data_IF_538816488514
#
_entry.id   IF_538816488514
#
_cell.length_a   1.000
_cell.length_b   1.000
_cell.length_c   1.000
_cell.angle_alpha   90.00
_cell.angle_beta   90.00
_cell.angle_gamma   90.00
#
_symmetry.space_group_name_H-M   'P 1'
#
loop_
_entity.id
_entity.type
_entity.pdbx_description
1 polymer ?
#
# COMPACT_ATOMS: atom_id res chain seq x y z
N UNK A 1 64.88 61.59 0.52
CA UNK A 1 63.57 61.46 1.94
C UNK A 1 61.94 62.05 1.31
N UNK A 2 61.40 61.14 1.03
CA UNK A 2 60.27 61.64 1.61
C UNK A 2 59.22 60.43 0.91
N UNK A 3 59.06 59.28 1.65
CA UNK A 3 58.04 58.14 1.54
C UNK A 3 56.57 58.53 1.62
N UNK A 4 55.82 58.55 0.98
CA UNK A 4 54.31 58.92 0.80
C UNK A 4 53.52 57.41 1.18
N UNK A 5 53.41 57.20 2.52
CA UNK A 5 52.40 56.12 2.52
C UNK A 5 51.12 56.13 2.38
N UNK A 6 50.38 55.60 1.10
CA UNK A 6 49.20 55.76 0.81
C UNK A 6 48.15 54.58 1.50
N UNK A 7 47.40 55.02 2.55
CA UNK A 7 46.44 54.73 3.40
C UNK A 7 45.23 53.85 2.32
N UNK A 8 45.22 52.74 2.69
CA UNK A 8 43.85 52.19 1.75
C UNK A 8 43.21 51.93 2.66
N UNK A 9 42.56 52.63 3.03
CA UNK A 9 41.19 52.54 3.64
C UNK A 9 40.21 51.27 3.24
N UNK A 10 40.11 50.64 3.51
CA UNK A 10 39.76 49.41 3.28
C UNK A 10 38.06 49.54 4.17
N UNK A 11 37.52 49.52 3.43
CA UNK A 11 35.87 49.88 3.88
C UNK A 11 35.16 48.29 3.77
N UNK A 12 34.96 47.86 5.08
CA UNK A 12 34.33 46.77 5.47
C UNK A 12 32.76 47.41 5.71
N UNK A 13 32.03 47.00 4.07
CA UNK A 13 30.51 47.14 4.18
C UNK A 13 30.77 45.80 4.94
N UNK A 14 29.99 46.34 6.60
CA UNK A 14 29.38 45.25 7.42
C UNK A 14 27.85 45.18 7.03
N UNK A 15 28.23 43.99 6.12
CA UNK A 15 27.00 43.01 5.41
C UNK A 15 26.11 43.27 6.70
N UNK A 16 25.14 43.92 7.39
CA UNK A 16 23.86 43.90 8.22
C UNK A 16 23.24 42.40 7.61
N UNK A 17 23.79 41.22 8.37
CA UNK A 17 22.81 40.09 8.81
C UNK A 17 22.10 40.36 9.68
N UNK A 18 20.45 40.54 8.39
CA UNK A 18 19.15 40.55 9.35
C UNK A 18 18.89 39.36 10.18
N UNK A 19 18.93 39.24 11.73
CA UNK A 19 18.63 38.40 11.86
C UNK A 19 16.96 38.50 12.19
N UNK A 20 16.49 37.01 12.22
CA UNK A 20 14.79 36.76 12.03
C UNK A 20 14.57 37.41 13.63
N UNK A 21 13.55 38.09 13.30
CA UNK A 21 12.57 38.59 14.74
C UNK A 21 12.34 37.23 15.54
N UNK A 22 12.07 37.78 16.77
CA UNK A 22 10.67 36.30 17.46
C UNK A 22 9.64 36.41 17.14
N UNK A 23 9.17 37.75 16.64
CA UNK A 23 7.79 37.48 15.78
C UNK A 23 7.52 37.04 14.62
N UNK A 24 8.56 37.26 13.71
CA UNK A 24 8.60 36.35 12.77
C UNK A 24 8.36 34.44 12.64
N UNK A 25 9.47 34.23 13.62
CA UNK A 25 9.65 32.71 14.29
C UNK A 25 8.38 32.17 14.58
N UNK A 26 7.50 33.34 15.21
CA UNK A 26 6.82 32.87 15.93
C UNK A 26 5.20 32.29 14.89
N UNK A 27 4.80 33.40 13.80
CA UNK A 27 4.56 33.59 12.42
C UNK A 27 4.54 32.50 12.06
N UNK A 28 5.68 32.33 11.78
CA UNK A 28 6.34 31.11 10.74
C UNK A 28 5.93 29.67 11.58
N UNK A 29 6.44 29.68 12.67
CA UNK A 29 5.63 27.72 13.60
C UNK A 29 3.99 28.03 13.36
N UNK A 30 3.78 29.14 13.46
CA UNK A 30 2.10 28.94 13.58
C UNK A 30 1.83 28.25 12.10
N UNK A 31 1.90 29.17 10.75
CA UNK A 31 1.82 28.76 9.52
C UNK A 31 2.32 27.41 9.26
N UNK A 32 3.39 26.98 9.96
CA UNK A 32 3.72 25.43 9.44
C UNK A 32 3.27 24.50 10.32
N UNK A 33 2.83 24.80 11.59
CA UNK A 33 1.30 23.82 12.41
C UNK A 33 0.62 23.94 11.68
N UNK A 34 -0.16 24.29 11.10
CA UNK A 34 -1.11 24.61 10.44
C UNK A 34 -1.29 24.12 9.05
N UNK A 35 -0.34 24.16 8.40
CA UNK A 35 -0.01 23.38 7.36
C UNK A 35 0.20 21.83 7.58
N UNK A 36 1.03 21.75 8.18
CA UNK A 36 1.33 20.19 8.57
C UNK A 36 0.11 19.02 8.75
N UNK A 37 -0.59 19.64 9.93
CA UNK A 37 -2.26 19.14 9.88
C UNK A 37 -3.29 19.25 8.66
N UNK A 38 -3.06 19.99 8.07
CA UNK A 38 -3.76 19.67 6.62
C UNK A 38 -3.16 18.91 5.93
N UNK A 39 -1.85 18.96 5.54
CA UNK A 39 -1.22 17.88 5.00
C UNK A 39 -1.44 16.35 5.35
N UNK A 40 -1.19 16.05 6.67
CA UNK A 40 -1.46 14.91 7.24
C UNK A 40 -2.81 14.54 7.02
N UNK A 41 -3.59 15.23 7.15
CA UNK A 41 -5.13 14.81 6.64
C UNK A 41 -5.00 14.60 5.70
N UNK A 42 -4.64 15.55 4.14
CA UNK A 42 -4.17 14.83 2.84
C UNK A 42 -4.02 13.92 2.94
N UNK A 43 -2.90 13.45 2.85
CA UNK A 43 -1.86 12.05 2.68
C UNK A 43 -2.83 11.38 3.23
N UNK A 44 -3.32 10.86 4.26
CA UNK A 44 -4.07 10.17 4.44
C UNK A 44 -5.16 9.40 3.59
N UNK A 45 -5.98 10.65 3.30
CA UNK A 45 -6.94 10.21 2.49
C UNK A 45 -6.48 9.86 0.94
N UNK A 46 -5.30 10.08 0.72
CA UNK A 46 -4.79 10.15 -0.92
C UNK A 46 -4.24 8.54 -0.27
N UNK A 47 -3.99 7.82 0.46
CA UNK A 47 -2.97 6.81 0.69
C UNK A 47 -4.11 5.99 1.18
N UNK A 48 -5.69 6.12 1.28
CA UNK A 48 -6.34 4.84 1.37
C UNK A 48 -6.84 4.54 -0.10
N UNK A 49 -7.17 6.00 -0.90
CA UNK A 49 -7.50 5.84 -2.23
C UNK A 49 -6.72 5.14 -3.28
N UNK A 50 -5.40 5.23 -2.77
CA UNK A 50 -4.43 4.57 -3.65
C UNK A 50 -4.48 3.06 -3.15
N UNK A 51 -4.28 2.74 -1.98
CA UNK A 51 -4.93 1.04 -1.17
C UNK A 51 -6.32 0.87 -1.67
N UNK A 52 -7.04 1.06 -1.85
CA UNK A 52 -8.29 0.39 -2.39
C UNK A 52 -8.38 0.22 -3.77
N UNK A 53 -7.85 1.50 -4.96
CA UNK A 53 -7.30 1.22 -5.89
C UNK A 53 -6.44 0.03 -6.28
N UNK A 54 -5.54 0.29 -5.62
CA UNK A 54 -4.28 -1.10 -5.96
C UNK A 54 -4.94 -2.85 -5.61
N UNK A 55 -6.23 -2.27 -4.28
CA UNK A 55 -6.71 -4.16 -3.90
C UNK A 55 -7.61 -4.21 -5.24
N UNK A 56 -8.63 -3.20 -5.84
CA UNK A 56 -9.86 -3.31 -7.35
C UNK A 56 -8.68 -4.14 -7.90
N UNK A 57 -7.48 -3.70 -8.44
CA UNK A 57 -7.11 -3.96 -9.69
C UNK A 57 -6.37 -5.07 -9.55
N UNK A 58 -5.77 -5.35 -8.02
CA UNK A 58 -5.43 -6.67 -8.05
C UNK A 58 -6.61 -8.08 -7.93
N UNK A 59 -7.99 -7.72 -7.50
CA UNK A 59 -9.03 -9.00 -7.89
C UNK A 59 -9.32 -8.90 -9.40
N UNK A 60 -9.28 -7.63 -9.80
CA UNK A 60 -9.69 -7.62 -11.41
C UNK A 60 -8.40 -8.56 -11.90
N UNK A 61 -7.45 -8.26 -11.69
CA UNK A 61 -5.87 -8.79 -12.49
C UNK A 61 -6.74 -10.46 -11.94
N UNK A 62 -6.80 -11.16 -10.99
CA UNK A 62 -7.10 -12.76 -10.60
C UNK A 62 -8.27 -12.95 -11.42
N UNK A 63 -9.48 -12.29 -11.06
CA UNK A 63 -10.73 -12.27 -11.92
C UNK A 63 -10.56 -12.73 -13.50
N UNK A 64 -9.42 -12.15 -13.96
CA UNK A 64 -9.35 -11.96 -15.01
C UNK A 64 -8.29 -13.21 -15.33
N UNK A 65 -7.10 -13.17 -14.61
CA UNK A 65 -6.88 -14.86 -14.44
C UNK A 65 -7.48 -16.14 -14.32
N UNK A 66 -8.14 -15.97 -13.68
CA UNK A 66 -9.56 -16.95 -13.24
C UNK A 66 -10.09 -17.13 -14.91
N UNK A 67 -10.87 -16.12 -15.00
CA UNK A 67 -11.64 -16.48 -16.79
C UNK A 67 -10.27 -16.81 -17.51
N UNK A 68 -9.39 -16.49 -17.90
CA UNK A 68 -8.63 -16.95 -18.63
C UNK A 68 -8.44 -18.60 -18.40
N UNK A 69 -7.74 -18.76 -17.52
CA UNK A 69 -8.00 -20.26 -17.16
C UNK A 69 -9.18 -20.87 -17.25
N UNK A 70 -10.04 -20.60 -17.26
CA UNK A 70 -11.59 -20.71 -17.29
C UNK A 70 -12.05 -21.42 -18.66
N UNK A 71 -11.73 -20.89 -19.57
CA UNK A 71 -11.44 -20.71 -20.80
C UNK A 71 -10.68 -21.56 -21.56
N UNK A 72 -9.75 -21.48 -20.92
CA UNK A 72 -8.36 -22.57 -21.64
C UNK A 72 -8.36 -24.02 -20.93
N UNK A 73 -8.94 -24.60 -19.90
CA UNK A 73 -9.12 -25.96 -19.55
C UNK A 73 -10.48 -26.43 -19.42
N UNK A 74 -11.49 -25.37 -19.63
CA UNK A 74 -12.77 -25.65 -19.85
C UNK A 74 -13.14 -26.55 -18.57
N UNK A 75 -13.09 -25.87 -17.72
CA UNK A 75 -13.18 -26.50 -16.33
C UNK A 75 -13.89 -25.32 -15.04
N UNK A 76 -14.29 -25.18 -14.14
CA UNK A 76 -15.11 -24.61 -12.77
C UNK A 76 -13.65 -24.12 -12.75
N UNK A 77 -13.98 -22.52 -12.82
CA UNK A 77 -12.25 -21.86 -11.61
C UNK A 77 -13.01 -21.15 -10.94
N UNK A 78 -12.75 -20.38 -9.44
CA UNK A 78 -13.19 -19.41 -8.99
C UNK A 78 -12.04 -19.02 -8.18
N UNK A 79 -12.45 -18.09 -7.40
CA UNK A 79 -11.81 -16.84 -6.51
C UNK A 79 -11.74 -16.86 -5.82
N UNK A 80 -10.90 -17.25 -4.71
CA UNK A 80 -11.57 -17.10 -3.48
C UNK A 80 -10.34 -16.00 -2.53
N UNK A 81 -10.97 -15.52 -1.63
CA UNK A 81 -9.93 -14.90 -0.35
C UNK A 81 -9.68 -15.84 0.95
N UNK A 82 -8.15 -15.65 0.87
CA UNK A 82 -8.11 -16.75 2.40
C UNK A 82 -7.18 -16.19 3.25
N UNK A 83 -7.11 -16.20 4.58
CA UNK A 83 -6.47 -15.76 5.45
C UNK A 83 -5.09 -16.65 5.61
N UNK A 84 -3.75 -15.81 5.60
CA UNK A 84 -2.82 -16.81 5.65
C UNK A 84 -1.57 -16.22 6.84
N UNK A 85 -1.14 -16.98 7.87
CA UNK A 85 -0.71 -16.49 8.87
C UNK A 85 0.37 -17.69 8.73
N UNK A 86 1.33 -16.46 8.88
CA UNK A 86 2.74 -17.09 9.09
C UNK A 86 3.34 -17.13 10.44
N UNK A 87 3.19 -18.94 10.54
CA UNK A 87 3.30 -19.57 12.01
C UNK A 87 4.86 -19.68 12.56
N UNK A 88 5.55 -19.19 11.71
CA UNK A 88 6.90 -19.66 12.15
C UNK A 88 7.25 -17.87 12.91
N UNK A 89 6.61 -16.61 12.36
CA UNK A 89 6.64 -15.29 12.49
C UNK A 89 5.48 -14.45 13.14
N UNK A 90 5.54 -14.86 14.43
CA UNK A 90 3.93 -14.22 14.80
C UNK A 90 3.90 -12.85 14.68
N UNK A 91 5.27 -12.20 14.53
CA UNK A 91 4.95 -10.65 14.18
C UNK A 91 4.61 -10.30 13.26
N UNK A 92 4.76 -11.19 11.82
CA UNK A 92 3.49 -10.62 10.98
C UNK A 92 2.30 -10.63 10.75
N UNK A 93 1.79 -9.29 10.40
CA UNK A 93 -0.04 -8.89 10.31
C UNK A 93 -0.53 -10.33 9.28
N UNK A 94 -1.30 -11.25 9.35
CA UNK A 94 -2.55 -11.73 8.92
C UNK A 94 -2.71 -10.90 7.50
N UNK A 95 -2.30 -12.06 6.19
CA UNK A 95 -2.40 -10.73 5.26
C UNK A 95 -4.01 -12.30 4.32
N UNK A 96 -3.89 -11.15 3.84
CA UNK A 96 -5.48 -11.76 3.06
C UNK A 96 -5.27 -12.21 1.65
N UNK A 97 -4.83 -13.30 1.11
CA UNK A 97 -4.65 -13.92 -0.08
C UNK A 97 -5.69 -14.32 -0.96
N UNK A 98 -5.24 -13.76 -2.20
CA UNK A 98 -6.29 -13.54 -3.49
C UNK A 98 -5.71 -14.89 -4.11
N UNK A 99 -6.62 -16.35 -4.12
CA UNK A 99 -6.57 -17.43 -4.78
C UNK A 99 -7.31 -17.81 -5.99
N UNK A 100 -6.70 -18.30 -7.22
CA UNK A 100 -7.43 -18.88 -8.16
C UNK A 100 -7.43 -20.44 -7.86
N UNK A 101 -8.37 -21.21 -8.29
CA UNK A 101 -8.35 -22.11 -7.79
C UNK A 101 -9.24 -23.06 -9.02
N UNK A 102 -8.94 -24.16 -9.78
CA UNK A 102 -9.98 -24.75 -10.26
C UNK A 102 -10.44 -26.49 -10.07
N UNK A 103 -11.72 -26.51 -10.75
CA UNK A 103 -12.01 -27.87 -10.48
C UNK A 103 -11.20 -28.67 -10.52
N UNK A 104 -11.58 -29.88 -10.05
CA UNK A 104 -10.00 -31.05 -10.30
C UNK A 104 -10.98 -31.95 -10.74
N UNK A 105 -12.23 -32.04 -11.05
CA UNK A 105 -13.02 -33.57 -11.20
C UNK A 105 -13.64 -34.22 -9.97
N UNK A 106 -13.27 -33.75 -8.90
CA UNK A 106 -13.98 -34.60 -7.78
C UNK A 106 -15.01 -34.26 -6.73
N UNK A 107 -16.62 -34.36 -7.36
CA UNK A 107 -16.74 -34.64 -6.27
C UNK A 107 -16.95 -35.47 -5.19
N UNK A 108 -17.05 -35.23 -3.82
CA UNK A 108 -16.84 -36.34 -3.34
C UNK A 108 -17.86 -36.01 -2.14
N UNK A 109 -18.72 -37.13 -1.47
CA UNK A 109 -19.94 -36.87 -0.05
C UNK A 109 -19.48 -36.05 1.02
N UNK A 110 -19.86 -35.27 1.63
CA UNK A 110 -19.52 -34.56 3.20
C UNK A 110 -20.38 -34.83 4.14
N UNK A 111 -20.69 -36.82 3.48
CA UNK A 111 -21.48 -37.14 4.67
C UNK A 111 -23.25 -37.23 4.85
N UNK A 112 -23.58 -37.97 6.16
CA UNK A 112 -25.17 -37.84 5.66
C UNK A 112 -25.23 -36.68 6.62
N UNK A 113 -25.94 -35.68 6.34
CA UNK A 113 -26.62 -34.82 7.24
C UNK A 113 -27.94 -35.07 8.15
N UNK A 114 -28.46 -35.60 8.66
CA UNK A 114 -29.77 -36.19 9.35
C UNK A 114 -30.35 -37.52 8.39
N UNK A 115 -31.56 -37.70 8.29
CA UNK A 115 -31.91 -39.04 8.07
C UNK A 115 -32.08 -38.85 6.02
N UNK A 116 -32.02 -37.22 5.77
CA UNK A 116 -32.60 -37.21 4.48
C UNK A 116 -31.73 -36.02 3.56
N UNK A 117 -30.54 -35.99 3.80
CA UNK A 117 -29.59 -35.02 2.85
C UNK A 117 -28.58 -35.66 2.82
N UNK A 118 -27.95 -35.89 1.67
CA UNK A 118 -26.59 -35.87 1.35
C UNK A 118 -26.39 -34.51 1.02
N UNK A 119 -24.99 -34.45 1.32
CA UNK A 119 -24.42 -33.24 0.84
C UNK A 119 -23.14 -33.98 0.34
N UNK A 120 -22.83 -32.87 -0.72
CA UNK A 120 -21.82 -33.17 -1.53
C UNK A 120 -20.62 -31.85 -1.94
N UNK A 121 -19.26 -32.05 -1.85
CA UNK A 121 -18.56 -30.67 -1.86
C UNK A 121 -17.72 -31.44 -3.28
N UNK A 122 -17.47 -30.07 -3.99
CA UNK A 122 -16.76 -30.26 -5.30
C UNK A 122 -15.06 -29.88 -4.43
N UNK A 123 -14.46 -30.22 -5.30
CA UNK A 123 -12.75 -30.13 -4.84
C UNK A 123 -12.11 -29.32 -6.08
N UNK A 124 -11.30 -28.20 -5.17
CA UNK A 124 -10.75 -26.99 -6.14
C UNK A 124 -9.46 -27.50 -5.34
N UNK A 125 -8.56 -27.19 -6.74
CA UNK A 125 -6.91 -27.36 -6.39
C UNK A 125 -6.02 -25.46 -6.95
N UNK A 126 -5.24 -25.02 -5.91
CA UNK A 126 -4.94 -23.77 -6.67
C UNK A 126 -4.39 -23.45 -7.85
N UNK A 127 -5.12 -22.85 -9.06
CA UNK A 127 -4.31 -23.07 -10.08
C UNK A 127 -2.67 -22.26 -9.83
N UNK A 128 -1.57 -23.21 -10.44
CA UNK A 128 -0.06 -22.50 -10.14
C UNK A 128 -0.02 -21.55 -11.40
N UNK A 129 -0.66 -20.48 -10.79
CA UNK A 129 -0.53 -18.69 -11.93
C UNK A 129 0.78 -18.59 -11.18
N UNK A 130 1.50 -17.92 -12.17
CA UNK A 130 2.86 -16.89 -12.08
C UNK A 130 2.45 -15.55 -11.28
N UNK A 131 3.11 -15.90 -10.10
CA UNK A 131 3.52 -14.88 -9.39
C UNK A 131 3.73 -13.36 -10.23
#
# INVERSE_FOLDING_TARGET
MMTRFRDTFSSRASARRHAFTLLELLVVIGIISVLSVATVISVQKVSRDVKLSTGVNRVLGALTSARSEAIRSNTPTLVTFRVVKDYEDPSKPEQVEVVVAQFTGDIRSAGSYGSTSNAYFERYQPVPTIA
#
